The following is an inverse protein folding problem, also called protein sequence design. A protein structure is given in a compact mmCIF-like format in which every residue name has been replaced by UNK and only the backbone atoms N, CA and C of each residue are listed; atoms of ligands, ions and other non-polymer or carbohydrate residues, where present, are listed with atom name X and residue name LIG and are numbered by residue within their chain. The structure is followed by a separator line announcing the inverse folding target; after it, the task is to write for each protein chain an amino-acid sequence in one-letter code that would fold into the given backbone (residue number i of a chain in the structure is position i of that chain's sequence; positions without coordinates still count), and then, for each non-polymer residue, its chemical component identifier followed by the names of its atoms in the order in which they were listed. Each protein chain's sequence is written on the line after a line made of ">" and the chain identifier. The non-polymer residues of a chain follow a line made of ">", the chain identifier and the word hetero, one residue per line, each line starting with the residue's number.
data_IF_667204442747
#
_entry.id   IF_667204442747
#
_cell.length_a   1.000
_cell.length_b   1.000
_cell.length_c   1.000
_cell.angle_alpha   90.00
_cell.angle_beta   90.00
_cell.angle_gamma   90.00
#
_symmetry.space_group_name_H-M   'P 1'
#
loop_
_entity.id
_entity.type
_entity.pdbx_description
1 polymer ?
#
# COMPACT_ATOMS: atom_id res chain seq x y z
N UNK A 1 -17.95 14.69 -19.96
CA UNK A 1 -17.67 13.57 -18.76
C UNK A 1 -18.12 12.26 -19.82
N UNK A 2 -19.82 12.29 -20.18
CA UNK A 2 -20.12 10.67 -20.51
C UNK A 2 -19.80 10.19 -21.75
N UNK A 3 -18.82 11.01 -22.62
CA UNK A 3 -17.74 10.29 -23.70
C UNK A 3 -16.61 9.63 -23.43
N UNK A 4 -16.06 10.29 -22.41
CA UNK A 4 -14.69 9.91 -21.82
C UNK A 4 -14.87 8.46 -20.95
N UNK A 5 -15.99 8.48 -19.92
CA UNK A 5 -15.99 7.15 -19.54
C UNK A 5 -16.35 6.70 -20.33
N UNK A 6 -17.25 6.24 -21.23
CA UNK A 6 -17.64 5.47 -22.37
C UNK A 6 -16.21 5.10 -23.45
N UNK A 7 -15.35 5.53 -23.86
CA UNK A 7 -14.11 5.77 -24.52
C UNK A 7 -12.73 5.04 -23.50
N UNK A 8 -13.29 5.29 -22.18
CA UNK A 8 -12.05 5.17 -20.71
C UNK A 8 -12.56 4.48 -19.69
N UNK A 9 -13.46 3.27 -19.67
CA UNK A 9 -14.31 2.88 -18.47
C UNK A 9 -13.35 2.60 -17.42
N UNK A 10 -13.46 3.04 -16.10
CA UNK A 10 -12.38 3.15 -14.92
C UNK A 10 -12.19 2.26 -14.33
N UNK A 11 -12.68 0.74 -15.04
CA UNK A 11 -12.42 -0.26 -14.74
C UNK A 11 -11.57 -1.19 -15.24
N UNK A 12 -11.39 -0.56 -16.75
CA UNK A 12 -10.41 -0.59 -17.29
C UNK A 12 -8.49 -0.41 -16.96
N UNK A 13 -9.32 0.51 -16.14
CA UNK A 13 -7.41 1.39 -15.69
C UNK A 13 -6.62 0.47 -15.10
N UNK A 14 -5.37 0.74 -15.10
CA UNK A 14 -4.60 0.04 -14.24
C UNK A 14 -4.64 1.12 -12.51
N UNK A 15 -4.69 0.67 -11.60
CA UNK A 15 -5.54 1.54 -10.21
C UNK A 15 -4.23 1.17 -9.25
N UNK A 16 -3.44 1.68 -8.94
CA UNK A 16 -2.18 1.88 -8.26
C UNK A 16 -2.57 2.90 -6.89
N UNK A 17 -2.86 2.59 -5.53
CA UNK A 17 -2.87 3.45 -4.81
C UNK A 17 -1.94 3.02 -4.02
N UNK A 18 -1.38 4.03 -3.34
CA UNK A 18 0.13 3.99 -2.69
C UNK A 18 -0.39 5.14 -1.40
N UNK A 19 -0.19 4.35 -0.52
CA UNK A 19 -0.40 5.14 0.93
C UNK A 19 0.90 4.99 1.43
N UNK A 20 1.30 6.21 2.27
CA UNK A 20 2.34 6.36 3.28
C UNK A 20 2.15 6.67 4.89
N UNK A 21 2.63 6.03 5.73
CA UNK A 21 3.28 6.21 7.26
C UNK A 21 4.09 6.13 7.91
N UNK A 22 4.21 6.63 9.19
CA UNK A 22 5.77 6.96 10.10
C UNK A 22 5.07 5.73 11.42
N UNK A 23 4.08 5.66 11.41
CA UNK A 23 3.16 4.92 12.24
C UNK A 23 3.75 5.46 13.59
N UNK A 24 2.95 6.77 13.71
CA UNK A 24 2.80 7.63 15.15
C UNK A 24 1.21 7.36 15.51
N UNK A 25 0.26 6.49 15.05
CA UNK A 25 -1.01 6.67 15.10
C UNK A 25 -1.07 5.99 16.01
N UNK A 26 -2.32 6.19 16.87
CA UNK A 26 -3.33 5.69 18.05
C UNK A 26 -3.27 4.31 17.63
N UNK A 27 -3.26 3.40 19.15
CA UNK A 27 -3.88 1.62 18.64
C UNK A 27 -5.16 1.79 18.50
N UNK A 28 -5.05 0.94 16.99
CA UNK A 28 -6.25 0.54 16.85
C UNK A 28 -6.63 1.18 15.01
N UNK A 29 -6.01 2.30 14.78
CA UNK A 29 -6.21 3.04 13.57
C UNK A 29 -6.10 2.11 11.91
N UNK A 30 -5.05 1.22 12.17
CA UNK A 30 -5.04 0.10 10.88
C UNK A 30 -6.31 -0.71 10.82
N UNK A 31 -6.75 -1.21 12.06
CA UNK A 31 -7.59 -2.17 12.13
C UNK A 31 -9.02 -1.46 11.44
N UNK A 32 -9.12 -0.28 12.23
CA UNK A 32 -10.39 0.68 11.93
C UNK A 32 -10.36 1.40 11.01
N UNK A 33 -9.60 1.60 10.44
CA UNK A 33 -9.78 2.90 9.52
C UNK A 33 -9.22 2.10 8.52
N UNK A 34 -7.70 2.00 8.25
CA UNK A 34 -6.95 1.56 7.00
C UNK A 34 -7.26 0.39 6.23
N UNK A 35 -7.48 -0.46 7.13
CA UNK A 35 -7.70 -2.01 6.44
C UNK A 35 -9.57 -1.64 5.85
N UNK A 36 -10.48 -1.07 6.51
CA UNK A 36 -11.34 -0.98 5.81
C UNK A 36 -11.37 -0.06 4.20
N UNK A 37 -10.69 1.04 4.60
CA UNK A 37 -10.67 1.78 3.13
C UNK A 37 -9.79 1.23 1.93
N UNK A 38 -8.72 0.27 2.45
CA UNK A 38 -8.18 -0.82 1.86
C UNK A 38 -9.29 -1.35 0.79
N UNK A 39 -9.80 -2.03 1.62
CA UNK A 39 -10.73 -2.96 0.88
C UNK A 39 -11.88 -2.46 0.10
N UNK A 40 -12.05 -1.35 0.13
CA UNK A 40 -13.47 -0.50 -0.40
C UNK A 40 -12.74 0.21 -1.70
N UNK A 41 -11.29 0.38 -1.69
CA UNK A 41 -10.94 1.12 -2.95
C UNK A 41 -10.77 0.19 -3.63
N UNK A 42 -11.47 -0.03 -5.00
CA UNK A 42 -11.08 -0.85 -6.40
C UNK A 42 -10.10 -0.25 -6.73
N UNK A 43 -8.72 -1.41 -6.28
CA UNK A 43 -7.26 -1.01 -7.12
C UNK A 43 -6.69 -2.61 -7.54
N UNK A 44 -6.07 -2.39 -8.44
CA UNK A 44 -4.88 -3.02 -8.70
C UNK A 44 -4.52 -4.01 -7.91
N UNK A 45 -3.65 -2.57 -7.10
CA UNK A 45 -2.41 -3.10 -5.95
C UNK A 45 -2.67 -2.05 -5.08
N UNK A 46 -3.03 -2.30 -4.26
CA UNK A 46 -2.43 -1.34 -3.06
C UNK A 46 -1.12 -1.58 -2.31
N UNK A 47 -0.46 -0.35 -2.01
CA UNK A 47 0.78 0.01 -1.64
C UNK A 47 0.88 0.90 -0.47
N UNK A 48 1.50 -0.15 0.51
CA UNK A 48 1.74 0.66 1.51
C UNK A 48 3.15 0.88 2.31
N UNK A 49 4.07 1.97 1.91
CA UNK A 49 5.89 2.85 2.13
C UNK A 49 5.38 2.80 4.21
N UNK A 50 5.92 2.20 4.87
CA UNK A 50 6.11 2.62 5.98
C UNK A 50 7.97 3.54 6.07
N UNK A 51 7.19 4.71 6.80
CA UNK A 51 8.86 5.22 7.10
C UNK A 51 9.60 4.75 8.88
N UNK A 52 10.71 4.22 8.83
CA UNK A 52 11.25 3.65 9.89
C UNK A 52 13.04 4.31 9.72
N UNK A 53 13.14 5.12 10.03
CA UNK A 53 14.55 6.08 10.00
C UNK A 53 15.23 5.44 11.31
N UNK A 54 15.07 5.20 12.53
CA UNK A 54 15.70 4.03 13.73
C UNK A 54 15.90 2.85 13.49
N UNK A 55 15.69 2.20 12.68
CA UNK A 55 15.23 0.41 12.79
C UNK A 55 14.13 0.19 13.65
N UNK A 56 13.93 -1.02 13.78
CA UNK A 56 12.44 -1.11 14.18
C UNK A 56 11.64 -0.88 15.46
N UNK A 57 10.90 0.23 15.05
CA UNK A 57 10.32 0.96 16.53
C UNK A 57 9.32 0.33 16.90
N UNK A 58 9.39 -0.28 17.94
CA UNK A 58 8.50 -0.83 18.61
C UNK A 58 7.33 -1.07 18.74
N UNK A 59 6.70 0.41 18.20
CA UNK A 59 5.49 0.70 17.97
C UNK A 59 5.29 0.66 16.08
N UNK A 60 5.72 0.08 15.26
CA UNK A 60 5.71 0.27 14.11
C UNK A 60 4.67 -0.80 13.76
N UNK A 61 3.52 -0.75 13.73
CA UNK A 61 2.63 -1.33 13.91
C UNK A 61 1.43 -1.80 12.27
N UNK A 62 1.45 -0.41 11.66
CA UNK A 62 0.78 -0.53 10.67
C UNK A 62 1.16 -1.30 9.64
N UNK A 63 2.45 -1.68 9.22
CA UNK A 63 2.62 -2.45 7.66
C UNK A 63 2.43 -4.15 8.47
N UNK A 64 2.71 -3.95 9.40
CA UNK A 64 2.94 -5.72 10.01
C UNK A 64 1.38 -5.71 10.11
N UNK A 65 0.45 -5.06 10.46
CA UNK A 65 -1.13 -5.31 10.67
C UNK A 65 -1.86 -5.45 9.51
N UNK A 66 -1.11 -4.61 8.44
CA UNK A 66 -1.66 -4.99 7.26
C UNK A 66 -0.72 -6.20 6.54
N UNK A 67 -0.13 -6.96 6.73
CA UNK A 67 0.72 -7.96 6.31
C UNK A 67 -0.28 -9.50 6.90
N UNK A 68 -0.51 -9.32 8.29
CA UNK A 68 -1.36 -9.91 9.54
C UNK A 68 -2.48 -10.14 8.58
N UNK A 69 -3.11 -8.96 8.31
CA UNK A 69 -4.90 -8.97 7.82
C UNK A 69 -4.76 -9.67 6.55
N UNK A 70 -3.87 -9.20 5.69
CA UNK A 70 -3.58 -9.52 4.40
C UNK A 70 -2.96 -10.40 3.54
N UNK A 71 -2.14 -10.71 4.61
CA UNK A 71 -1.81 -12.60 4.42
C UNK A 71 -0.56 -12.28 3.12
N UNK A 72 -0.80 -13.27 2.26
CA UNK A 72 -0.40 -13.33 1.23
C UNK A 72 -1.08 -12.94 -0.35
N UNK A 73 -1.75 -11.97 0.39
CA UNK A 73 -2.73 -11.81 -0.99
C UNK A 73 -2.22 -10.73 -2.04
N UNK A 74 -1.84 -11.30 -3.08
CA UNK A 74 -1.38 -10.36 -4.20
C UNK A 74 -1.08 -9.25 -4.70
N UNK A 75 -2.27 -8.71 -4.01
CA UNK A 75 -3.23 -6.93 -4.48
C UNK A 75 -2.62 -6.35 -2.90
N UNK A 76 -1.54 -6.42 -2.33
CA UNK A 76 -1.10 -5.66 -1.29
C UNK A 76 0.26 -5.62 -0.98
N UNK A 77 0.94 -4.74 -1.45
CA UNK A 77 2.41 -4.78 -1.02
C UNK A 77 2.69 -3.37 -0.30
N UNK A 78 3.89 -4.21 0.63
CA UNK A 78 4.16 -3.30 1.98
C UNK A 78 5.97 -3.23 1.87
N UNK A 79 6.13 -1.84 2.10
CA UNK A 79 7.70 -1.41 2.10
C UNK A 79 8.31 -0.83 2.96
N UNK A 80 9.54 -0.80 3.42
CA UNK A 80 9.91 -0.41 4.64
C UNK A 80 10.74 1.27 3.82
N UNK A 81 11.04 2.12 4.32
CA UNK A 81 12.10 3.13 4.40
C UNK A 81 12.91 3.96 5.61
N UNK A 82 14.08 3.82 5.05
CA UNK A 82 14.54 4.08 6.59
C UNK A 82 15.03 5.47 6.05
N UNK A 83 15.18 6.03 4.63
CA UNK A 83 15.78 7.46 4.27
C UNK A 83 15.14 7.75 2.90
N UNK A 84 15.11 9.00 2.63
CA UNK A 84 14.69 9.54 0.99
C UNK A 84 15.47 8.62 0.32
N UNK A 85 16.56 7.90 0.31
CA UNK A 85 16.91 7.87 -0.74
C UNK A 85 16.39 5.97 -1.04
N UNK A 86 15.89 5.68 -0.19
CA UNK A 86 15.31 4.11 -0.08
C UNK A 86 13.49 4.41 -0.98
N UNK A 87 13.35 5.73 -0.97
CA UNK A 87 11.67 5.40 -1.30
C UNK A 87 11.57 5.28 -2.70
N UNK A 88 12.48 5.44 -3.90
CA UNK A 88 12.45 5.09 -5.17
C UNK A 88 12.49 3.74 -5.24
N UNK A 89 13.40 3.37 -4.64
CA UNK A 89 13.79 1.93 -4.46
C UNK A 89 12.79 0.85 -3.82
N UNK A 90 11.99 1.27 -3.10
CA UNK A 90 10.88 0.65 -2.59
C UNK A 90 9.54 1.01 -3.44
N UNK A 91 9.35 2.07 -3.83
CA UNK A 91 8.33 2.12 -5.35
C UNK A 91 8.44 1.36 -6.20
N UNK A 92 9.85 1.06 -6.53
CA UNK A 92 10.07 0.03 -7.68
C UNK A 92 10.08 -1.77 -7.39
N UNK A 93 10.28 -1.96 -5.98
CA UNK A 93 10.03 -3.41 -5.30
C UNK A 93 8.41 -3.01 -5.45
N UNK A 94 7.70 -2.30 -5.27
CA UNK A 94 6.20 -2.76 -4.89
C UNK A 94 5.45 -3.29 -6.16
N UNK A 95 6.13 -2.11 -7.29
CA UNK A 95 5.45 -2.45 -8.66
C UNK A 95 5.63 -3.93 -9.07
N UNK A 96 6.74 -3.98 -9.27
CA UNK A 96 7.32 -5.64 -9.17
C UNK A 96 6.98 -6.41 -8.35
N UNK A 97 5.89 -6.27 -7.61
CA UNK A 97 5.47 -7.43 -7.07
C UNK A 97 4.20 -7.97 -7.77
N UNK A 98 3.75 -7.13 -8.80
CA UNK A 98 2.58 -7.84 -9.63
C UNK A 98 3.26 -8.57 -10.98
N UNK A 99 4.76 -8.15 -11.85
CA UNK A 99 5.80 -9.21 -12.62
C UNK A 99 5.96 -10.65 -11.87
N UNK A 100 5.73 -10.64 -10.21
CA UNK A 100 6.00 -11.80 -10.31
C UNK A 100 5.02 -13.31 -10.32
N UNK A 101 3.69 -12.98 -10.81
CA UNK A 101 2.44 -13.87 -11.13
C UNK A 101 2.61 -14.78 -12.30
N UNK A 102 4.04 -14.82 -12.38
CA UNK A 102 4.06 -15.67 -13.94
C UNK A 102 4.36 -17.28 -13.91
#
# INVERSE_FOLDING_TARGET
>A
MERLDEAYPFKEWNRYVFAAGDSENSSNDTEKNVIPLMERIDANLHAYVETQPSGNAINATHAEELQRHFGRNDNVAVAYVSGPEDVTDAIYDILSTEENDD
#
